data_IF_257978641081
#
_entry.id   IF_257978641081
#
_cell.length_a   1.000
_cell.length_b   1.000
_cell.length_c   1.000
_cell.angle_alpha   90.00
_cell.angle_beta   90.00
_cell.angle_gamma   90.00
#
_symmetry.space_group_name_H-M   'P 1'
#
loop_
_entity.id
_entity.type
_entity.pdbx_description
1 polymer ?
#
# COMPACT_ATOMS: atom_id res chain seq x y z
N UNK A 1 20.45 -18.90 -4.92
CA UNK A 1 20.18 -18.34 -3.95
C UNK A 1 18.83 -17.52 -4.07
N UNK A 2 17.80 -18.03 -3.26
CA UNK A 2 16.66 -17.39 -3.40
C UNK A 2 17.11 -16.18 -2.27
N UNK A 3 16.78 -14.84 -2.64
CA UNK A 3 17.20 -14.06 -2.06
C UNK A 3 15.52 -13.97 -0.67
N UNK A 4 15.90 -13.98 0.30
CA UNK A 4 14.82 -13.96 1.73
C UNK A 4 14.81 -12.67 1.78
N UNK A 5 13.42 -12.41 0.89
CA UNK A 5 12.70 -11.00 0.87
C UNK A 5 12.15 -10.81 2.78
N UNK A 6 12.31 -9.86 3.67
CA UNK A 6 11.94 -8.86 4.64
C UNK A 6 10.13 -8.99 4.59
N UNK A 7 10.15 -9.45 6.30
CA UNK A 7 8.78 -9.57 6.32
C UNK A 7 8.12 -8.48 6.76
N UNK A 8 9.10 -7.35 6.95
CA UNK A 8 8.41 -5.87 6.89
C UNK A 8 10.10 -5.30 6.99
N UNK A 9 9.21 -4.14 6.24
CA UNK A 9 10.24 -3.05 5.89
C UNK A 9 9.42 -1.69 6.35
N UNK A 10 10.38 -0.65 6.17
CA UNK A 10 10.25 0.85 6.67
C UNK A 10 10.18 1.67 5.30
N UNK A 11 9.37 2.03 5.25
CA UNK A 11 9.54 2.98 3.89
C UNK A 11 9.95 4.17 4.59
N UNK A 12 10.93 4.87 4.26
CA UNK A 12 11.28 6.47 4.72
C UNK A 12 10.69 7.33 3.79
N UNK A 13 9.86 8.64 4.14
CA UNK A 13 9.14 9.24 3.31
C UNK A 13 9.90 10.79 3.71
N UNK A 14 9.79 11.91 3.42
CA UNK A 14 9.71 13.01 3.73
C UNK A 14 8.16 13.81 3.92
N UNK A 15 7.93 13.97 5.02
CA UNK A 15 6.86 14.09 5.40
C UNK A 15 6.48 15.87 5.41
N UNK A 16 5.78 16.44 4.07
CA UNK A 16 6.00 17.94 4.03
C UNK A 16 5.50 18.92 4.91
N UNK A 17 4.33 18.25 5.93
CA UNK A 17 3.99 18.88 7.18
C UNK A 17 4.28 18.64 8.66
N UNK A 18 5.70 17.60 8.43
CA UNK A 18 6.35 17.42 9.72
C UNK A 18 7.43 18.01 9.81
N UNK A 19 7.89 18.46 8.53
CA UNK A 19 9.48 19.55 8.15
C UNK A 19 10.35 18.41 8.45
N UNK A 20 10.27 16.67 8.63
CA UNK A 20 10.88 15.77 8.54
C UNK A 20 10.93 14.55 8.37
N UNK A 21 11.76 13.62 8.55
CA UNK A 21 11.97 12.70 7.50
C UNK A 21 10.54 11.03 8.77
N UNK A 22 10.08 10.58 7.86
CA UNK A 22 9.18 10.07 8.60
C UNK A 22 8.85 8.33 8.14
N UNK A 23 8.88 7.68 9.21
CA UNK A 23 9.32 5.97 8.67
C UNK A 23 7.52 5.40 8.85
N UNK A 24 7.38 4.81 7.49
CA UNK A 24 6.69 4.35 7.23
C UNK A 24 5.78 2.49 7.68
N UNK A 25 5.46 2.20 8.68
CA UNK A 25 6.00 0.87 8.33
C UNK A 25 5.01 -0.07 7.45
N UNK A 26 5.52 -0.96 6.51
CA UNK A 26 4.93 -1.47 5.48
C UNK A 26 4.84 -2.99 5.82
N UNK A 27 3.45 -3.89 5.41
CA UNK A 27 3.19 -4.90 5.52
C UNK A 27 3.92 -5.62 4.32
N UNK A 28 3.71 -6.95 4.16
CA UNK A 28 4.59 -7.59 2.82
C UNK A 28 3.19 -8.41 3.07
N UNK A 29 2.68 -8.45 1.56
CA UNK A 29 1.87 -9.43 1.45
C UNK A 29 2.48 -10.06 -0.10
N UNK A 30 2.19 -11.42 0.00
CA UNK A 30 2.60 -12.71 -0.72
C UNK A 30 1.49 -12.70 -1.75
N UNK A 31 1.90 -12.41 -2.79
CA UNK A 31 0.21 -12.54 -3.79
C UNK A 31 0.42 -13.58 -5.16
N UNK A 32 0.02 -14.37 -5.70
CA UNK A 32 0.06 -14.92 -6.86
C UNK A 32 -0.58 -14.16 -8.32
N UNK A 33 -1.06 -12.96 -8.31
CA UNK A 33 -1.48 -12.06 -8.79
C UNK A 33 -2.64 -10.94 -8.37
N UNK A 34 -1.73 -9.65 -8.32
CA UNK A 34 -3.00 -8.68 -7.87
C UNK A 34 -3.30 -7.42 -8.43
N UNK A 35 -4.37 -6.55 -9.05
CA UNK A 35 -4.69 -5.27 -9.40
C UNK A 35 -5.08 -4.32 -8.43
N UNK A 36 -4.10 -3.55 -8.93
CA UNK A 36 -4.40 -1.78 -8.54
C UNK A 36 -5.35 -1.28 -8.83
N UNK A 37 -6.58 -0.83 -8.37
CA UNK A 37 -7.35 0.14 -9.17
C UNK A 37 -6.87 1.76 -8.84
N UNK A 38 -6.83 3.02 -9.77
CA UNK A 38 -6.89 4.25 -9.19
C UNK A 38 -6.82 5.46 -10.86
N UNK A 39 -7.03 6.14 -10.27
CA UNK A 39 -7.35 7.14 -11.53
C UNK A 39 -6.52 7.09 -12.82
N UNK A 40 -5.06 7.12 -12.65
CA UNK A 40 -4.47 6.77 -13.87
C UNK A 40 -4.85 5.22 -14.92
N UNK A 41 -5.88 4.12 -14.25
CA UNK A 41 -6.11 2.94 -14.73
C UNK A 41 -5.40 2.09 -13.99
N UNK A 42 -6.18 0.78 -13.92
CA UNK A 42 -5.64 -0.28 -13.30
C UNK A 42 -4.65 -0.97 -13.53
N UNK A 43 -4.03 -1.12 -12.78
CA UNK A 43 -2.42 -2.44 -13.07
C UNK A 43 -2.66 -3.09 -12.41
N UNK A 44 -2.07 -4.80 -13.20
CA UNK A 44 -2.55 -5.35 -13.08
C UNK A 44 -1.19 -6.30 -13.37
N UNK A 45 -0.51 -7.62 -12.55
CA UNK A 45 0.42 -8.21 -12.13
C UNK A 45 0.16 -9.24 -11.91
N UNK A 46 0.37 -10.48 -13.53
CA UNK A 46 0.40 -11.69 -13.31
C UNK A 46 1.56 -12.12 -12.44
N UNK A 47 1.68 -13.33 -11.79
CA UNK A 47 3.05 -13.79 -11.20
C UNK A 47 3.06 -13.51 -9.76
N UNK A 48 3.94 -14.66 -9.32
CA UNK A 48 4.45 -14.21 -8.17
C UNK A 48 4.94 -13.08 -7.73
N UNK A 49 4.38 -12.54 -6.78
CA UNK A 49 5.07 -11.04 -6.27
C UNK A 49 4.79 -10.96 -4.49
N UNK A 50 5.78 -10.15 -4.42
CA UNK A 50 5.71 -9.74 -3.06
C UNK A 50 5.73 -8.05 -3.16
N UNK A 51 4.48 -7.89 -2.52
CA UNK A 51 3.50 -6.31 -2.03
C UNK A 51 3.68 -6.18 -0.87
N UNK A 52 4.83 -4.73 -0.63
CA UNK A 52 4.62 -3.76 0.38
C UNK A 52 3.74 -2.76 0.90
N UNK A 53 2.63 -3.21 1.63
CA UNK A 53 1.46 -2.06 1.54
C UNK A 53 1.79 -1.16 3.23
N UNK A 54 1.88 0.27 2.90
CA UNK A 54 1.70 0.85 4.44
C UNK A 54 0.55 1.81 4.18
N UNK A 55 0.15 2.03 5.43
CA UNK A 55 -1.24 3.07 5.80
C UNK A 55 -0.44 4.50 5.27
N UNK A 56 -1.17 5.05 4.36
CA UNK A 56 -1.37 6.43 4.42
C UNK A 56 -2.62 7.08 5.05
N UNK A 57 -2.19 7.90 5.68
CA UNK A 57 -2.83 9.04 6.55
C UNK A 57 -2.72 10.44 5.56
N UNK A 58 -3.84 10.76 5.61
CA UNK A 58 -5.15 10.70 5.61
C UNK A 58 -5.71 9.76 4.65
N UNK A 59 -5.75 8.31 4.77
CA UNK A 59 -6.84 7.52 3.75
C UNK A 59 -7.45 8.36 2.21
N UNK A 60 -7.21 8.46 1.19
CA UNK A 60 -7.87 9.17 0.58
C UNK A 60 -8.91 8.29 -0.13
N UNK A 61 -8.98 7.23 -0.02
CA UNK A 61 -10.51 6.52 -0.27
C UNK A 61 -11.10 5.99 1.22
N UNK A 62 -11.55 7.05 1.76
CA UNK A 62 -12.83 6.33 2.34
C UNK A 62 -13.65 5.68 1.72
N UNK A 63 -14.26 4.53 2.55
CA UNK A 63 -15.42 4.10 1.72
C UNK A 63 -16.53 4.73 2.06
N UNK A 64 -17.35 5.27 0.78
CA UNK A 64 -18.53 5.89 0.69
C UNK A 64 -19.11 5.47 1.78
N UNK A 65 -19.94 5.74 2.93
CA UNK A 65 -20.53 5.60 4.03
C UNK A 65 -21.83 4.59 2.78
N UNK A 66 -22.15 3.44 2.55
CA UNK A 66 -23.02 3.10 2.24
C UNK A 66 -24.47 3.55 2.33
N UNK A 67 -25.65 3.67 1.81
CA UNK A 67 -26.68 4.29 1.86
C UNK A 67 -27.19 3.86 3.18
N UNK A 68 -27.56 4.02 4.47
CA UNK A 68 -28.38 3.02 5.31
C UNK A 68 -29.73 3.32 5.00
N UNK A 69 -30.21 2.42 4.45
CA UNK A 69 -31.55 2.05 4.27
C UNK A 69 -32.05 2.04 5.14
N UNK A 70 -32.94 3.26 5.07
CA UNK A 70 -34.29 4.25 5.90
C UNK A 70 -35.31 3.40 5.44
#
# INVERSE_FOLDING_TARGET
MSAEHPKHVERLDLCPDCEGPTLTPMTRLDATSFTLHGPPGALTAVGPAAVYIGSVEPCPNRPEEAPRDE
#
